data_IF_116949894856
#
_entry.id   IF_116949894856
#
_cell.length_a   1.000
_cell.length_b   1.000
_cell.length_c   1.000
_cell.angle_alpha   90.00
_cell.angle_beta   90.00
_cell.angle_gamma   90.00
#
_symmetry.space_group_name_H-M   'P 1'
#
loop_
_entity.id
_entity.type
_entity.pdbx_description
1 polymer ?
#
# COMPACT_ATOMS: atom_id res chain seq x y z
N UNK A 1 11.29 39.34 24.50
CA UNK A 1 10.28 39.29 23.47
C UNK A 1 8.94 40.05 23.46
N UNK A 2 8.95 41.07 22.67
CA UNK A 2 7.64 42.22 22.82
C UNK A 2 6.22 41.21 22.60
N UNK A 3 5.23 41.90 23.54
CA UNK A 3 4.02 41.24 23.41
C UNK A 3 3.38 41.17 22.04
N UNK A 4 3.77 42.01 20.69
CA UNK A 4 3.25 42.29 19.61
C UNK A 4 3.94 41.06 18.98
N UNK A 5 5.37 40.79 19.06
CA UNK A 5 5.92 39.85 18.60
C UNK A 5 4.98 38.38 18.83
N UNK A 6 4.68 38.33 19.82
CA UNK A 6 4.28 36.72 20.57
C UNK A 6 2.78 37.07 19.84
N UNK A 7 2.04 37.90 20.02
CA UNK A 7 0.78 38.26 19.15
C UNK A 7 0.60 37.77 17.47
N UNK A 8 1.52 38.23 16.52
CA UNK A 8 2.21 37.77 15.49
C UNK A 8 2.79 36.11 15.59
N UNK A 9 3.32 36.15 16.26
CA UNK A 9 3.69 34.44 16.15
C UNK A 9 2.69 33.57 16.27
N UNK A 10 1.24 33.93 16.80
CA UNK A 10 0.72 33.58 17.05
C UNK A 10 -0.81 33.26 16.56
N UNK A 11 -0.88 34.19 15.68
CA UNK A 11 -1.79 34.31 14.29
C UNK A 11 -1.17 33.65 13.58
N UNK A 12 0.08 33.29 12.86
CA UNK A 12 0.28 32.24 12.07
C UNK A 12 0.44 30.78 12.80
N UNK A 13 0.91 30.47 13.92
CA UNK A 13 1.32 29.47 14.34
C UNK A 13 0.07 28.33 14.99
N UNK A 14 -1.45 29.45 15.38
CA UNK A 14 -2.38 28.75 15.59
C UNK A 14 -3.53 28.27 14.36
N UNK A 15 -3.01 28.65 13.40
CA UNK A 15 -4.09 27.83 12.23
C UNK A 15 -3.16 27.16 11.63
N UNK A 16 -1.75 26.76 12.04
CA UNK A 16 -1.08 25.63 11.67
C UNK A 16 -0.88 24.39 12.43
N UNK A 17 -1.04 24.82 14.07
CA UNK A 17 -2.02 24.24 14.63
C UNK A 17 -3.06 23.36 14.11
N UNK A 18 -4.20 24.24 14.00
CA UNK A 18 -6.00 23.77 13.42
C UNK A 18 -5.97 22.84 12.52
N UNK A 19 -5.11 23.17 11.90
CA UNK A 19 -4.80 22.77 10.45
C UNK A 19 -4.12 21.02 10.35
N UNK A 20 -3.07 20.85 11.29
CA UNK A 20 -2.25 20.42 11.63
C UNK A 20 -3.54 19.01 12.07
N UNK A 21 -3.84 19.06 13.30
CA UNK A 21 -4.80 18.44 14.53
C UNK A 21 -6.09 17.75 13.32
N UNK A 22 -6.21 18.50 12.53
CA UNK A 22 -7.62 18.15 11.69
C UNK A 22 -7.28 17.43 10.87
N UNK A 23 -6.07 17.17 9.96
CA UNK A 23 -5.50 16.19 9.16
C UNK A 23 -5.44 15.08 10.22
N UNK A 24 -4.54 14.92 11.30
CA UNK A 24 -4.23 14.06 12.51
C UNK A 24 -5.65 13.25 12.28
N UNK A 25 -6.62 13.75 12.68
CA UNK A 25 -7.67 13.49 13.19
C UNK A 25 -8.17 12.78 11.84
N UNK A 26 -8.62 13.22 11.02
CA UNK A 26 -8.91 12.88 9.62
C UNK A 26 -8.31 11.33 9.25
N UNK A 27 -6.78 11.08 9.55
CA UNK A 27 -6.01 10.32 9.32
C UNK A 27 -6.53 9.43 9.85
N UNK A 28 -6.73 9.84 11.34
CA UNK A 28 -7.03 8.91 12.12
C UNK A 28 -8.13 8.26 12.07
N UNK A 29 -9.05 8.83 11.58
CA UNK A 29 -10.88 8.41 11.22
C UNK A 29 -11.29 7.31 10.20
N UNK A 30 -10.23 7.69 9.27
CA UNK A 30 -9.91 6.84 7.61
C UNK A 30 -8.96 5.26 7.93
N UNK A 31 -8.04 5.32 8.93
CA UNK A 31 -7.35 4.49 9.41
C UNK A 31 -7.88 3.45 9.95
N UNK A 32 -8.82 3.67 10.94
CA UNK A 32 -9.27 3.06 11.75
C UNK A 32 -10.88 2.34 10.85
N UNK A 33 -11.53 3.10 9.33
CA UNK A 33 -12.43 2.85 8.67
C UNK A 33 -11.45 1.75 7.92
N UNK A 34 -10.17 1.80 7.30
CA UNK A 34 -9.40 1.16 6.29
C UNK A 34 -9.26 -0.21 7.59
N UNK A 35 -8.88 -0.26 8.81
CA UNK A 35 -8.37 -1.20 9.42
C UNK A 35 -9.98 -2.48 9.65
N UNK A 36 -10.86 -1.45 10.14
CA UNK A 36 -12.12 -2.41 10.57
C UNK A 36 -12.76 -3.37 9.08
N UNK A 37 -13.04 -2.32 8.15
CA UNK A 37 -13.88 -2.65 7.39
C UNK A 37 -13.34 -4.02 6.21
N UNK A 38 -14.11 -4.85 6.34
CA UNK A 38 -12.96 -6.20 5.28
C UNK A 38 -13.44 -6.37 4.25
N UNK A 39 -12.90 -7.21 3.08
CA UNK A 39 -13.10 -6.92 2.05
C UNK A 39 -14.84 -7.60 1.92
N UNK A 40 -15.60 -8.05 2.39
CA UNK A 40 -17.07 -8.45 2.91
C UNK A 40 -17.77 -7.37 3.06
N UNK A 41 -17.58 -6.88 3.85
CA UNK A 41 -18.20 -5.45 4.39
C UNK A 41 -17.99 -4.46 3.06
N UNK A 42 -17.31 -4.14 2.33
CA UNK A 42 -17.73 -3.03 1.21
C UNK A 42 -18.28 -3.61 0.31
N UNK A 43 -19.23 -4.94 0.12
CA UNK A 43 -20.44 -4.87 -0.68
C UNK A 43 -21.37 -4.20 0.07
N UNK A 44 -21.48 -3.89 1.24
CA UNK A 44 -22.77 -2.87 2.08
C UNK A 44 -22.75 -1.76 1.78
N UNK A 45 -21.56 -1.49 1.64
CA UNK A 45 -21.06 -0.26 1.33
C UNK A 45 -21.66 0.97 0.37
N UNK A 46 -21.77 2.30 0.02
CA UNK A 46 -21.91 2.81 -1.13
C UNK A 46 -20.68 2.67 -2.35
N UNK A 47 -20.36 2.54 -3.65
CA UNK A 47 -19.24 2.95 -4.67
C UNK A 47 -17.93 4.14 -3.58
N UNK A 48 -18.61 4.67 -4.15
CA UNK A 48 -17.80 6.14 -3.51
C UNK A 48 -17.26 6.01 -1.88
N UNK A 49 -17.61 5.48 -1.10
CA UNK A 49 -17.09 4.76 0.30
C UNK A 49 -16.26 3.82 0.20
N UNK A 50 -16.40 2.74 -0.98
CA UNK A 50 -15.54 1.70 -1.61
C UNK A 50 -14.11 2.47 -1.87
N UNK A 51 -14.14 3.35 -2.61
CA UNK A 51 -13.00 3.91 -3.54
C UNK A 51 -12.61 4.86 -2.36
N UNK A 52 -13.11 5.70 -1.38
CA UNK A 52 -12.04 6.24 -0.54
C UNK A 52 -11.49 5.20 0.47
N UNK A 53 -11.97 4.77 0.83
CA UNK A 53 -11.42 3.34 1.54
C UNK A 53 -9.87 2.90 1.13
N UNK A 54 -10.75 2.33 -0.31
CA UNK A 54 -9.28 1.91 -0.81
C UNK A 54 -8.17 2.72 -1.15
N UNK A 55 -8.41 3.65 -2.20
CA UNK A 55 -7.61 4.95 -1.77
C UNK A 55 -6.49 5.27 -0.52
N UNK A 56 -7.70 5.02 0.38
CA UNK A 56 -6.59 5.52 1.81
C UNK A 56 -5.88 4.18 2.45
N UNK A 57 -6.15 2.97 2.27
CA UNK A 57 -5.36 1.84 2.25
C UNK A 57 -4.35 1.77 1.21
N UNK A 58 -4.50 2.06 0.35
CA UNK A 58 -3.58 2.66 -0.94
C UNK A 58 -2.33 3.42 -0.35
N UNK A 59 -3.13 4.56 0.10
CA UNK A 59 -2.19 5.95 0.45
C UNK A 59 -1.43 5.07 1.95
N UNK A 60 -1.59 4.36 3.06
CA UNK A 60 -1.01 4.08 4.07
C UNK A 60 0.05 3.02 3.75
N UNK A 61 -0.32 2.14 3.03
CA UNK A 61 0.10 0.98 2.41
C UNK A 61 1.78 1.80 1.68
N UNK A 62 1.37 2.61 0.85
CA UNK A 62 2.46 3.43 0.35
C UNK A 62 3.03 4.41 1.43
N UNK A 63 2.92 4.95 1.90
CA UNK A 63 3.72 5.77 3.21
C UNK A 63 4.39 4.67 4.06
N UNK A 64 4.07 3.53 4.58
CA UNK A 64 4.15 2.72 5.40
C UNK A 64 5.83 2.35 4.58
N UNK A 65 5.67 1.90 2.89
CA UNK A 65 6.42 1.40 2.14
C UNK A 65 7.68 2.59 1.76
N UNK A 66 7.45 3.75 2.05
CA UNK A 66 8.37 4.80 1.83
C UNK A 66 9.43 4.84 3.09
N UNK A 67 8.36 4.32 4.12
CA UNK A 67 9.21 4.60 5.65
C UNK A 67 9.81 3.58 6.14
N UNK A 68 9.13 2.54 5.68
CA UNK A 68 9.89 1.27 5.69
C UNK A 68 11.14 0.86 5.10
N UNK A 69 11.07 1.44 3.68
CA UNK A 69 12.12 0.93 2.40
C UNK A 69 13.13 1.66 2.43
N UNK A 70 12.97 2.94 2.98
CA UNK A 70 14.15 4.21 2.60
C UNK A 70 13.85 4.86 3.78
N UNK A 71 13.09 5.74 5.04
CA UNK A 71 12.94 6.74 6.46
C UNK A 71 13.91 5.83 7.09
N UNK A 72 13.49 4.61 7.71
CA UNK A 72 13.87 4.10 9.23
C UNK A 72 15.36 3.28 8.28
N UNK A 73 15.46 2.73 7.41
CA UNK A 73 16.85 2.08 6.84
C UNK A 73 17.88 3.12 7.05
N UNK A 74 17.53 4.20 6.11
CA UNK A 74 18.45 5.19 5.90
C UNK A 74 18.62 5.86 7.45
N UNK A 75 18.25 6.36 8.35
CA UNK A 75 18.23 7.32 9.67
C UNK A 75 18.95 5.86 10.34
N UNK A 76 18.57 4.26 10.35
CA UNK A 76 19.49 3.79 11.29
C UNK A 76 21.17 3.16 10.87
N UNK A 77 21.51 3.84 9.50
CA UNK A 77 22.73 3.63 9.20
C UNK A 77 22.84 4.90 9.17
N UNK A 78 22.33 5.96 9.05
CA UNK A 78 23.21 7.42 8.57
C UNK A 78 23.55 7.41 10.61
N UNK A 79 22.75 6.88 11.72
CA UNK A 79 23.45 7.12 13.00
C UNK A 79 24.61 6.13 13.51
N UNK A 80 24.50 4.90 12.97
CA UNK A 80 25.60 4.30 13.06
C UNK A 80 26.79 4.57 12.24
N UNK A 81 26.49 5.23 11.35
CA UNK A 81 28.09 5.99 10.51
C UNK A 81 28.54 6.88 11.33
N UNK A 82 27.59 8.16 12.03
CA UNK A 82 28.31 8.79 12.44
C UNK A 82 28.94 9.05 14.00
N UNK A 83 28.67 7.73 14.77
CA UNK A 83 29.29 7.11 15.75
C UNK A 83 30.94 6.67 15.77
N UNK A 84 30.87 6.03 13.90
CA UNK A 84 32.37 5.78 14.26
C UNK A 84 33.17 6.37 12.94
N UNK A 85 32.64 7.55 12.58
CA UNK A 85 33.18 8.45 11.47
C UNK A 85 34.55 8.71 11.93
N UNK A 86 35.42 9.00 13.20
CA UNK A 86 36.76 9.40 13.33
C UNK A 86 37.30 8.61 12.87
N UNK A 87 37.49 7.17 12.84
CA UNK A 87 38.68 6.54 12.84
C UNK A 87 38.86 5.87 10.97
N UNK A 88 37.46 6.19 10.67
CA UNK A 88 37.64 5.48 9.44
C UNK A 88 38.64 5.83 8.14
N UNK A 89 39.96 4.89 8.24
CA UNK A 89 41.04 5.08 7.38
C UNK A 89 41.03 5.06 5.54
N UNK A 90 41.81 5.85 4.92
CA UNK A 90 41.44 6.41 3.42
C UNK A 90 41.03 5.27 2.47
N UNK A 91 41.60 3.97 2.93
CA UNK A 91 41.30 2.70 2.03
C UNK A 91 40.25 1.82 2.16
N UNK A 92 39.56 2.21 3.48
CA UNK A 92 37.98 1.80 3.54
C UNK A 92 37.08 2.91 2.85
N UNK A 93 37.52 4.40 2.68
CA UNK A 93 36.76 4.90 1.89
C UNK A 93 36.99 4.72 0.38
N UNK A 94 37.52 4.52 0.20
CA UNK A 94 37.47 4.13 -1.69
C UNK A 94 37.31 2.79 -1.54
N UNK A 95 36.86 1.72 -1.10
CA UNK A 95 36.38 0.56 -1.32
C UNK A 95 34.86 1.00 -0.72
N UNK A 96 34.24 1.84 0.17
CA UNK A 96 32.84 2.18 0.43
C UNK A 96 32.81 2.79 -0.98
N UNK A 97 33.50 3.86 -1.61
CA UNK A 97 32.66 4.22 -2.68
C UNK A 97 32.96 3.74 -3.87
N UNK A 98 33.99 2.28 -4.16
CA UNK A 98 33.96 1.13 -4.69
C UNK A 98 32.52 0.62 -4.81
N UNK A 99 31.96 0.36 -4.08
CA UNK A 99 30.95 -0.54 -3.37
C UNK A 99 29.14 0.14 -4.07
N UNK A 100 29.69 1.57 -3.68
CA UNK A 100 28.11 2.25 -3.85
C UNK A 100 28.21 2.68 -6.01
N UNK A 101 29.63 2.83 -6.20
CA UNK A 101 29.21 2.94 -7.57
C UNK A 101 29.09 1.20 -8.30
N UNK A 102 29.04 0.04 -7.94
CA UNK A 102 28.92 -0.52 -8.42
C UNK A 102 27.18 -0.85 -7.75
N UNK A 103 26.68 -0.45 -6.75
CA UNK A 103 25.50 -0.85 -6.76
C UNK A 103 24.50 0.50 -7.27
N UNK A 104 24.97 1.69 -8.00
CA UNK A 104 24.32 2.62 -8.58
C UNK A 104 24.54 1.97 -9.94
N UNK A 105 25.32 1.07 -10.62
CA UNK A 105 25.48 0.26 -11.92
C UNK A 105 24.45 -0.49 -11.88
N UNK A 106 24.36 -1.17 -10.68
CA UNK A 106 22.96 -2.55 -10.76
C UNK A 106 21.89 -1.80 -10.55
N UNK A 107 21.60 -0.54 -9.53
CA UNK A 107 20.03 0.26 -9.64
C UNK A 107 20.04 0.62 -10.73
N UNK A 108 21.26 1.56 -11.85
CA UNK A 108 20.62 1.34 -13.08
C UNK A 108 19.71 0.33 -14.15
N UNK A 109 20.93 -0.58 -13.74
CA UNK A 109 20.68 -1.72 -14.96
C UNK A 109 19.10 -2.34 -14.60
N UNK A 110 18.73 -2.51 -13.44
CA UNK A 110 17.51 -3.31 -12.41
C UNK A 110 16.30 -2.14 -13.02
N UNK A 111 16.36 -0.84 -12.53
CA UNK A 111 15.30 0.16 -13.19
C UNK A 111 15.35 0.24 -14.70
N UNK A 112 16.31 -0.10 -15.52
CA UNK A 112 16.05 0.00 -17.02
C UNK A 112 15.33 -0.81 -17.53
N UNK A 113 15.44 -2.60 -16.91
CA UNK A 113 15.16 -3.75 -17.36
C UNK A 113 13.96 -3.65 -16.57
N UNK A 114 13.34 -3.24 -15.35
CA UNK A 114 11.89 -2.69 -15.04
C UNK A 114 11.46 -1.92 -16.24
N UNK A 115 11.37 -0.39 -16.53
CA UNK A 115 11.11 0.61 -17.10
C UNK A 115 11.09 -0.40 -18.84
N UNK A 116 11.58 -1.44 -19.24
CA UNK A 116 11.45 -2.36 -20.40
C UNK A 116 10.47 -3.11 -20.25
N UNK A 117 10.08 -3.79 -19.16
CA UNK A 117 9.10 -4.75 -18.50
C UNK A 117 7.69 -3.60 -18.45
N UNK A 118 7.75 -3.22 -17.73
CA UNK A 118 6.62 -2.38 -17.43
C UNK A 118 6.10 -1.83 -18.66
N UNK A 119 6.84 -1.04 -19.75
CA UNK A 119 6.20 0.22 -20.51
C UNK A 119 6.17 -0.60 -21.96
N UNK A 120 7.08 -1.35 -22.35
CA UNK A 120 6.89 -2.28 -23.44
C UNK A 120 6.69 -3.55 -23.63
N UNK A 121 6.58 -4.18 -22.50
CA UNK A 121 5.51 -5.48 -22.73
C UNK A 121 4.87 -5.83 -22.19
N UNK A 122 3.79 -7.09 -23.18
CA UNK A 122 2.58 -7.39 -22.80
C UNK A 122 2.50 -8.21 -21.67
N UNK A 123 1.15 -7.43 -21.50
CA UNK A 123 0.47 -8.16 -20.14
C UNK A 123 0.77 -9.94 -19.82
N UNK A 124 0.27 -10.61 -21.04
CA UNK A 124 0.73 -11.62 -20.79
C UNK A 124 2.37 -12.38 -20.67
N UNK A 125 3.12 -11.42 -21.10
CA UNK A 125 4.55 -11.58 -20.84
C UNK A 125 5.05 -10.90 -19.56
N UNK A 126 4.50 -10.34 -19.10
CA UNK A 126 4.62 -9.63 -17.79
C UNK A 126 4.09 -10.79 -16.47
N UNK A 127 2.77 -11.36 -16.93
CA UNK A 127 2.45 -12.50 -16.02
C UNK A 127 3.06 -13.52 -15.87
N UNK A 128 3.27 -14.50 -16.80
CA UNK A 128 4.28 -15.36 -17.41
C UNK A 128 5.86 -15.61 -16.23
N UNK A 129 6.38 -14.10 -16.50
CA UNK A 129 7.34 -14.24 -15.90
C UNK A 129 7.88 -13.51 -14.35
N UNK A 130 6.32 -13.25 -14.00
CA UNK A 130 6.09 -12.68 -12.58
C UNK A 130 6.88 -13.01 -11.70
N UNK A 131 7.52 -13.70 -11.15
CA UNK A 131 8.35 -14.39 -10.18
C UNK A 131 9.81 -13.39 -10.58
N UNK A 132 10.38 -13.62 -11.70
CA UNK A 132 11.90 -12.97 -12.08
C UNK A 132 11.28 -11.63 -11.91
N UNK A 133 10.22 -11.03 -12.66
CA UNK A 133 10.05 -9.39 -12.48
C UNK A 133 10.09 -8.84 -11.15
N UNK A 134 9.38 -9.75 -10.19
CA UNK A 134 9.29 -9.31 -8.60
C UNK A 134 10.78 -9.60 -8.48
N UNK A 135 11.68 -10.54 -8.85
CA UNK A 135 13.20 -10.39 -7.85
C UNK A 135 13.64 -8.74 -8.29
N UNK A 136 13.91 -8.71 -9.67
CA UNK A 136 14.47 -7.38 -10.25
C UNK A 136 14.16 -6.39 -9.44
N UNK A 137 12.88 -6.22 -9.45
CA UNK A 137 12.32 -5.24 -8.66
C UNK A 137 12.67 -5.09 -7.03
N UNK A 138 12.59 -6.19 -6.59
CA UNK A 138 13.09 -6.35 -5.32
C UNK A 138 14.97 -5.41 -5.44
N UNK A 139 15.66 -6.23 -6.13
CA UNK A 139 16.90 -5.88 -6.57
C UNK A 139 17.17 -4.89 -6.57
N UNK A 140 16.72 -3.79 -6.98
CA UNK A 140 16.27 -2.46 -7.50
C UNK A 140 15.58 -1.71 -6.04
N UNK A 141 14.75 -1.85 -5.45
CA UNK A 141 14.58 -1.37 -4.07
C UNK A 141 15.76 -1.61 -3.21
N UNK A 142 16.26 -2.67 -3.12
CA UNK A 142 17.56 -2.74 -1.87
C UNK A 142 18.31 -1.83 -2.46
N UNK A 143 18.73 -1.70 -3.56
CA UNK A 143 20.18 -1.29 -4.44
C UNK A 143 19.80 0.51 -4.31
N UNK A 144 18.51 1.29 -4.40
CA UNK A 144 17.68 2.18 -4.18
C UNK A 144 17.96 2.75 -2.78
N UNK A 145 17.80 1.87 -1.98
CA UNK A 145 17.44 2.31 -0.59
C UNK A 145 18.81 2.15 -0.07
N UNK A 146 19.70 1.21 0.10
CA UNK A 146 21.54 1.88 0.14
C UNK A 146 21.90 2.98 -0.41
N UNK A 147 21.94 3.43 -1.38
CA UNK A 147 21.92 4.35 -2.10
C UNK A 147 21.44 5.76 -1.50
N UNK A 148 20.09 6.11 -1.29
CA UNK A 148 19.37 6.70 -0.36
C UNK A 148 20.41 6.96 1.11
N UNK A 149 20.11 6.06 1.34
CA UNK A 149 20.80 5.91 2.75
C UNK A 149 22.24 6.80 2.42
N UNK A 150 23.17 6.67 2.01
CA UNK A 150 24.03 7.03 1.58
C UNK A 150 24.23 8.86 1.14
N UNK A 151 23.07 8.88 0.33
CA UNK A 151 23.17 10.37 0.09
C UNK A 151 22.89 11.15 1.18
N UNK A 152 21.80 10.59 2.10
CA UNK A 152 20.96 11.22 2.95
C UNK A 152 22.25 11.18 4.52
N UNK A 153 23.35 10.70 4.46
CA UNK A 153 24.46 11.01 5.39
C UNK A 153 25.14 11.64 5.13
N UNK A 154 25.47 12.14 3.73
CA UNK A 154 26.38 13.02 2.96
C UNK A 154 26.17 14.19 3.27
N UNK A 155 24.79 14.95 3.57
CA UNK A 155 23.87 15.69 3.37
C UNK A 155 24.07 16.83 4.83
N UNK A 156 23.66 15.52 5.60
CA UNK A 156 23.64 15.60 7.00
C UNK A 156 24.67 15.89 7.60
N UNK A 157 26.13 15.61 7.65
CA UNK A 157 27.37 15.55 7.72
C UNK A 157 28.27 16.19 7.02
N UNK A 158 28.32 16.31 5.47
CA UNK A 158 29.11 17.32 4.75
C UNK A 158 28.65 18.73 4.43
N UNK A 159 26.95 19.21 5.35
CA UNK A 159 26.62 20.07 5.37
C UNK A 159 26.41 20.89 4.03
N UNK A 160 26.08 20.26 2.72
CA UNK A 160 26.05 20.31 1.37
C UNK A 160 24.59 20.85 1.09
N UNK A 161 24.54 21.49 0.33
CA UNK A 161 23.47 22.99 -0.04
C UNK A 161 21.91 22.12 0.25
N UNK A 162 21.21 23.03 0.81
CA UNK A 162 19.88 23.15 0.48
C UNK A 162 19.21 22.82 -1.08
N UNK A 163 20.23 23.50 -2.21
CA UNK A 163 19.51 22.62 -3.71
C UNK A 163 19.77 21.62 -3.59
N UNK A 164 19.95 20.15 -2.78
CA UNK A 164 20.05 18.85 -2.79
C UNK A 164 18.50 18.39 -1.78
N UNK A 165 18.25 18.95 -1.12
CA UNK A 165 17.14 18.92 -0.26
C UNK A 165 15.86 18.00 -0.60
N UNK A 166 15.61 18.88 -2.22
CA UNK A 166 14.47 18.45 -3.09
C UNK A 166 14.31 17.17 -3.56
N UNK A 167 15.85 16.68 -3.83
CA UNK A 167 16.20 15.85 -4.37
C UNK A 167 16.05 14.59 -3.81
N UNK A 168 16.43 14.54 -2.23
CA UNK A 168 16.06 14.07 -1.06
C UNK A 168 14.85 13.33 -1.00
N UNK A 169 14.23 14.95 -0.99
CA UNK A 169 12.43 14.28 -0.36
C UNK A 169 12.13 13.49 -1.72
N UNK A 170 12.09 13.59 -2.85
CA UNK A 170 11.57 13.41 -4.34
C UNK A 170 11.91 11.82 -4.40
N UNK A 171 13.34 11.27 -4.11
CA UNK A 171 13.87 10.29 -4.95
C UNK A 171 13.06 9.17 -4.22
N UNK A 172 12.60 8.84 -2.58
CA UNK A 172 11.76 7.94 -2.07
C UNK A 172 10.51 7.93 -2.39
N UNK A 173 10.26 9.03 -2.52
CA UNK A 173 8.35 9.44 -3.27
C UNK A 173 8.04 8.82 -4.74
N UNK A 174 9.30 9.80 -5.61
CA UNK A 174 8.77 8.89 -7.19
C UNK A 174 9.41 7.22 -7.12
N UNK A 175 10.77 6.95 -6.72
CA UNK A 175 10.85 5.28 -6.10
C UNK A 175 9.53 4.51 -6.10
N UNK A 176 9.04 5.01 -4.94
CA UNK A 176 7.58 4.39 -4.13
C UNK A 176 6.81 4.15 -5.32
N UNK A 177 6.51 4.87 -5.64
CA UNK A 177 5.72 5.77 -6.69
C UNK A 177 5.32 4.25 -8.04
N UNK A 178 6.66 4.30 -8.33
CA UNK A 178 7.29 2.88 -9.48
C UNK A 178 7.16 1.76 -9.07
N UNK A 179 7.52 1.59 -7.91
CA UNK A 179 7.39 0.02 -7.44
C UNK A 179 5.82 -0.56 -6.59
N UNK A 180 5.53 0.63 -5.95
CA UNK A 180 3.90 0.41 -5.70
C UNK A 180 3.05 0.10 -6.76
N UNK A 181 3.06 0.54 -7.80
CA UNK A 181 2.40 0.14 -9.41
C UNK A 181 2.86 -1.08 -9.86
N UNK A 182 4.09 -1.56 -9.41
CA UNK A 182 4.47 -2.77 -10.05
C UNK A 182 3.86 -3.96 -9.09
N UNK A 183 3.92 -3.81 -8.00
CA UNK A 183 3.76 -4.61 -6.94
C UNK A 183 1.95 -4.48 -7.06
N UNK A 184 0.93 -3.54 -6.85
CA UNK A 184 0.00 -3.80 -6.78
C UNK A 184 -0.41 -4.09 -8.35
N UNK A 185 0.28 -3.89 -9.57
CA UNK A 185 -0.02 -4.74 -11.17
C UNK A 185 -0.23 -6.46 -10.70
N UNK A 186 1.09 -7.04 -9.94
CA UNK A 186 0.81 -8.14 -9.14
C UNK A 186 0.18 -8.55 -8.40
N UNK A 187 0.03 -8.20 -7.33
CA UNK A 187 -0.86 -8.16 -5.94
C UNK A 187 -2.39 -7.66 -6.36
N UNK A 188 -2.62 -7.68 -7.24
CA UNK A 188 -3.87 -6.96 -8.29
C UNK A 188 -5.08 -8.33 -7.91
N UNK A 189 -5.61 -8.60 -6.21
CA UNK A 189 -6.44 -9.75 -5.59
C UNK A 189 -7.35 -9.91 -7.05
N UNK A 190 -8.06 -11.24 -7.49
CA UNK A 190 -9.08 -11.26 -7.77
C UNK A 190 -10.35 -10.53 -7.36
N UNK A 191 -10.65 -9.35 -7.64
CA UNK A 191 -12.03 -8.95 -7.24
C UNK A 191 -12.49 -10.26 -6.90
N UNK A 192 -13.23 -10.03 -5.06
CA UNK A 192 -13.68 -10.60 -4.44
C UNK A 192 -15.14 -10.65 -4.89
N UNK A 193 -15.62 -11.47 -5.79
CA UNK A 193 -17.27 -11.30 -6.45
C UNK A 193 -17.56 -12.50 -5.36
N UNK A 194 -18.94 -12.17 -4.96
CA UNK A 194 -19.48 -12.79 -4.05
C UNK A 194 -20.87 -13.25 -5.40
N UNK A 195 -21.12 -14.15 -4.85
CA UNK A 195 -22.25 -15.35 -5.66
C UNK A 195 -23.40 -14.95 -4.41
N UNK A 196 -24.28 -14.14 -4.73
CA UNK A 196 -25.83 -13.86 -3.91
C UNK A 196 -26.81 -14.98 -4.27
N UNK A 197 -27.05 -15.76 -3.17
CA UNK A 197 -28.27 -16.57 -3.41
C UNK A 197 -29.52 -16.16 -2.16
N UNK A 198 -30.84 -16.79 -2.41
CA UNK A 198 -31.68 -16.45 -1.59
C UNK A 198 -31.60 -18.04 -0.86
N UNK A 199 -31.83 -17.91 -0.03
CA UNK A 199 -32.13 -18.91 1.43
C UNK A 199 -32.85 -19.10 2.31
N UNK A 200 -33.84 -19.99 2.14
CA UNK A 200 -34.79 -20.49 3.27
C UNK A 200 -34.80 -20.48 4.76
N UNK A 201 -35.97 -19.43 5.65
CA UNK A 201 -35.69 -19.70 7.03
C UNK A 201 -35.22 -20.94 7.40
N UNK A 202 -35.79 -22.22 7.19
CA UNK A 202 -35.92 -23.56 7.53
C UNK A 202 -34.34 -24.14 6.99
N UNK A 203 -34.04 -23.63 6.07
CA UNK A 203 -32.26 -23.90 5.88
C UNK A 203 -31.17 -23.49 6.54
N UNK A 204 -32.02 -21.92 6.88
CA UNK A 204 -30.79 -20.93 7.62
C UNK A 204 -31.21 -21.96 9.04
N UNK A 205 -32.09 -22.35 9.76
CA UNK A 205 -32.09 -22.54 11.35
C UNK A 205 -31.56 -24.02 11.63
N UNK A 206 -31.08 -24.62 10.19
CA UNK A 206 -29.99 -26.03 10.21
C UNK A 206 -28.66 -25.83 10.55
N UNK A 207 -28.35 -24.66 10.53
CA UNK A 207 -27.22 -24.38 10.14
C UNK A 207 -26.50 -23.47 11.58
N UNK A 208 -25.58 -24.00 11.93
CA UNK A 208 -24.53 -23.38 13.13
C UNK A 208 -24.27 -22.23 13.08
N UNK A 209 -25.15 -21.01 13.00
CA UNK A 209 -24.74 -20.06 12.76
C UNK A 209 -24.45 -18.91 14.12
N UNK A 210 -23.14 -18.56 13.70
CA UNK A 210 -22.48 -17.48 14.63
C UNK A 210 -22.41 -15.94 14.06
N UNK A 211 -23.19 -15.17 14.81
CA UNK A 211 -23.54 -13.27 14.87
C UNK A 211 -21.88 -12.44 14.50
N UNK A 212 -21.64 -12.24 13.47
CA UNK A 212 -20.42 -11.30 13.42
C UNK A 212 -21.03 -9.85 13.76
N UNK A 213 -21.71 -9.34 12.97
CA UNK A 213 -22.36 -7.81 13.39
C UNK A 213 -23.76 -7.16 13.15
N UNK A 214 -24.01 -6.29 13.10
CA UNK A 214 -24.79 -5.58 12.20
C UNK A 214 -24.64 -4.49 11.82
N UNK A 215 -25.55 -4.57 10.57
CA UNK A 215 -25.39 -3.79 9.23
C UNK A 215 -26.36 -2.62 9.98
N UNK A 216 -27.41 -2.47 9.99
CA UNK A 216 -28.49 -1.70 10.44
C UNK A 216 -29.03 -2.19 11.75
N UNK A 217 -30.19 -1.70 12.39
CA UNK A 217 -31.44 -2.47 13.31
C UNK A 217 -31.73 -3.41 13.12
N UNK A 218 -32.22 -3.84 11.60
CA UNK A 218 -33.00 -4.73 11.43
C UNK A 218 -32.16 -6.10 10.45
N UNK A 219 -30.90 -5.86 10.17
CA UNK A 219 -29.43 -6.29 9.11
C UNK A 219 -28.81 -6.75 10.13
N UNK A 220 -28.50 -8.05 9.77
CA UNK A 220 -27.19 -9.00 10.50
C UNK A 220 -26.40 -9.81 9.56
N UNK A 221 -25.59 -9.73 9.70
CA UNK A 221 -24.28 -10.46 8.82
C UNK A 221 -24.06 -12.25 10.00
N UNK A 222 -24.11 -12.82 9.70
CA UNK A 222 -23.67 -14.41 9.95
C UNK A 222 -22.83 -15.44 9.89
N UNK A 223 -22.08 -16.20 10.25
CA UNK A 223 -21.55 -16.99 9.13
C UNK A 223 -21.66 -18.52 9.93
N UNK A 224 -20.90 -19.41 9.31
CA UNK A 224 -21.54 -20.37 10.48
C UNK A 224 -20.39 -21.18 10.87
N UNK A 225 -20.05 -21.61 12.10
CA UNK A 225 -19.09 -22.16 13.27
C UNK A 225 -17.62 -22.33 12.26
N UNK A 226 -17.90 -23.31 11.39
CA UNK A 226 -16.51 -24.16 10.78
C UNK A 226 -16.26 -23.34 9.32
N UNK A 227 -16.85 -22.27 9.40
CA UNK A 227 -16.52 -21.55 7.95
C UNK A 227 -15.88 -20.39 7.84
N UNK A 228 -14.69 -19.60 7.07
CA UNK A 228 -14.83 -18.60 7.32
C UNK A 228 -15.60 -17.32 6.77
N UNK A 229 -16.15 -16.36 7.72
CA UNK A 229 -16.94 -15.37 7.33
C UNK A 229 -16.23 -14.71 5.68
N UNK A 230 -15.13 -14.40 5.33
CA UNK A 230 -14.55 -13.87 3.96
C UNK A 230 -14.90 -15.04 2.67
N UNK A 231 -15.20 -16.60 2.85
CA UNK A 231 -15.52 -17.42 2.27
C UNK A 231 -16.66 -17.72 1.99
N UNK A 232 -17.81 -17.42 3.47
CA UNK A 232 -19.20 -17.40 3.34
C UNK A 232 -19.82 -17.10 4.34
N UNK A 233 -20.75 -15.95 3.79
CA UNK A 233 -21.95 -15.52 5.10
C UNK A 233 -23.04 -15.46 4.62
N UNK A 234 -23.73 -14.58 6.07
CA UNK A 234 -25.14 -14.88 5.28
C UNK A 234 -25.71 -13.86 5.69
N UNK A 235 -26.38 -12.87 5.15
CA UNK A 235 -26.80 -11.34 5.81
C UNK A 235 -28.91 -11.86 5.89
N UNK A 236 -29.43 -11.54 7.44
CA UNK A 236 -30.42 -11.79 7.28
C UNK A 236 -31.14 -10.36 7.70
N UNK A 237 -32.24 -10.09 6.65
CA UNK A 237 -33.29 -9.21 7.26
C UNK A 237 -34.28 -9.33 7.67
N UNK A 238 -34.50 -9.02 8.90
CA UNK A 238 -35.90 -9.62 9.86
C UNK A 238 -36.97 -9.16 9.73
N UNK A 239 -36.43 -7.82 8.97
CA UNK A 239 -37.89 -6.44 8.74
C UNK A 239 -38.59 -7.18 7.24
N UNK A 240 -37.52 -7.83 6.46
CA UNK A 240 -38.22 -7.85 4.89
C UNK A 240 -38.58 -9.74 5.34
N UNK A 241 -37.79 -10.39 5.81
CA UNK A 241 -38.16 -11.98 6.42
C UNK A 241 -37.18 -12.58 4.66
N UNK A 242 -35.92 -11.59 4.51
CA UNK A 242 -35.08 -11.85 3.09
C UNK A 242 -34.04 -12.43 4.30
N UNK A 243 -33.66 -13.80 3.71
CA UNK A 243 -31.83 -14.26 3.63
C UNK A 243 -31.20 -14.15 2.74
N UNK A 244 -30.03 -13.88 2.82
CA UNK A 244 -29.41 -13.93 1.45
C UNK A 244 -28.13 -14.92 1.96
N UNK A 245 -27.61 -16.03 1.08
CA UNK A 245 -26.08 -16.31 0.92
C UNK A 245 -25.46 -15.61 0.36
N UNK A 246 -23.92 -15.22 0.77
CA UNK A 246 -23.08 -14.74 0.03
C UNK A 246 -22.03 -15.69 -0.45
N UNK A 247 -21.50 -16.36 -1.20
CA UNK A 247 -20.38 -17.27 -1.03
C UNK A 247 -18.94 -16.46 -2.23
N UNK A 248 -18.11 -16.44 -2.19
CA UNK A 248 -16.81 -15.95 -2.62
C UNK A 248 -16.99 -16.92 -3.86
N UNK A 249 -16.77 -16.14 -5.10
CA UNK A 249 -16.14 -16.99 -5.91
C UNK A 249 -14.99 -16.57 -6.33
N UNK A 250 -13.76 -17.74 -6.26
CA UNK A 250 -12.38 -17.36 -6.96
C UNK A 250 -12.66 -17.41 -8.31
N UNK A 251 -12.78 -16.18 -8.54
CA UNK A 251 -12.22 -15.78 -10.37
C UNK A 251 -11.35 -15.37 -10.69
N UNK A 252 -9.72 -16.37 -10.22
CA UNK A 252 -9.36 -16.49 -10.68
C UNK A 252 -9.16 -15.95 -12.24
N UNK A 253 -9.08 -14.76 -12.88
CA UNK A 253 -9.28 -14.27 -14.23
C UNK A 253 -8.12 -14.37 -14.59
N UNK A 254 -7.18 -15.49 -15.46
CA UNK A 254 -6.41 -14.93 -16.99
C UNK A 254 -7.23 -15.63 -17.46
N UNK A 255 -7.86 -16.39 -17.85
CA UNK A 255 -8.67 -16.72 -19.41
C UNK A 255 -10.29 -16.15 -19.51
N UNK A 256 -10.27 -15.37 -18.94
CA UNK A 256 -11.99 -14.42 -20.15
C UNK A 256 -11.23 -13.64 -21.06
N UNK A 257 -10.88 -14.11 -21.94
CA UNK A 257 -10.68 -13.42 -23.79
C UNK A 257 -10.72 -15.53 -24.70
N UNK A 258 -11.88 -15.97 -23.78
CA UNK A 258 -12.36 -17.14 -25.08
C UNK A 258 -12.93 -16.44 -25.94
N UNK A 259 -12.39 -16.60 -27.03
CA UNK A 259 -12.77 -16.44 -28.24
C UNK A 259 -14.35 -16.73 -28.30
N UNK A 260 -15.32 -15.62 -29.19
CA UNK A 260 -16.36 -16.22 -29.43
C UNK A 260 -15.89 -16.21 -30.81
N UNK A 261 -15.65 -17.19 -31.75
CA UNK A 261 -15.67 -17.17 -33.62
C UNK A 261 -17.25 -17.64 -33.41
N UNK A 262 -18.16 -16.81 -33.76
CA UNK A 262 -19.31 -17.43 -34.28
C UNK A 262 -20.82 -16.34 -34.08
N UNK A 263 -20.37 -15.80 -34.85
CA UNK A 263 -21.89 -15.03 -35.59
C UNK A 263 -21.38 -14.40 -37.05
N UNK A 264 -21.39 -15.16 -37.89
CA UNK A 264 -21.35 -14.85 -39.40
C UNK A 264 -22.29 -15.39 -39.65
N UNK A 265 -23.53 -14.98 -39.83
CA UNK A 265 -24.70 -14.86 -40.81
C UNK A 265 -25.20 -13.52 -41.18
#
# INVERSE_FOLDING_TARGET
MSVEKIYDLLKIIAPLLVFLCTVIGFFYNMYFKVKVIKDYDKIFLKKDEVQKINFMDSLFNYFLFVIGMYVAPATGISMYVTERTEDISQLSKNILLSFLFLLLIIFIISIAIYAYIFFFSNIRKKLKHKKRNLIITFISIISSSILYSSMLTTIFFEKQSEEFMLSIILWPIILSLVYSSILNFYNNKAVNTYLVSTIEKKELDKLSLIQSHMLDNDKIVLYERNTSIEDTFYMCDYSSEVYLKYQKQNIYKPDVIRKNPQNKF
#
